data_IF_861973112736
#
_entry.id   IF_861973112736
#
_cell.length_a   1.000
_cell.length_b   1.000
_cell.length_c   1.000
_cell.angle_alpha   90.00
_cell.angle_beta   90.00
_cell.angle_gamma   90.00
#
_symmetry.space_group_name_H-M   'P 1'
#
loop_
_entity.id
_entity.type
_entity.pdbx_description
1 polymer ?
#
# COMPACT_ATOMS: atom_id res chain seq x y z
N UNK A 1 -6.50 -11.78 3.84
CA UNK A 1 -5.34 -12.79 3.52
C UNK A 1 -4.56 -12.99 2.67
N UNK A 2 -3.25 -12.56 2.71
CA UNK A 2 -2.10 -12.83 1.58
C UNK A 2 -0.69 -13.52 1.94
N UNK A 3 -0.29 -14.36 1.05
CA UNK A 3 1.00 -15.00 1.53
C UNK A 3 1.99 -14.23 1.48
N UNK A 4 3.67 -14.95 2.02
CA UNK A 4 4.85 -14.18 2.75
C UNK A 4 5.03 -13.64 1.45
N UNK A 5 5.04 -12.32 2.05
CA UNK A 5 5.95 -11.22 0.82
C UNK A 5 6.67 -10.70 1.55
N UNK A 6 8.06 -9.39 1.42
CA UNK A 6 8.81 -8.64 2.62
C UNK A 6 7.90 -7.59 2.64
N UNK A 7 7.89 -7.36 3.81
CA UNK A 7 7.59 -6.41 4.68
C UNK A 7 8.40 -5.18 4.99
N UNK A 8 7.99 -3.93 4.90
CA UNK A 8 8.63 -2.59 5.12
C UNK A 8 10.19 -3.07 6.62
N UNK A 9 10.16 -3.83 7.54
CA UNK A 9 11.06 -3.94 8.00
C UNK A 9 11.95 -5.23 7.61
N UNK A 10 11.74 -5.67 6.21
CA UNK A 10 12.79 -6.96 5.51
C UNK A 10 12.11 -8.14 5.99
N UNK A 11 11.50 -8.64 6.98
CA UNK A 11 11.05 -9.99 7.04
C UNK A 11 9.94 -10.43 6.55
N UNK A 12 10.34 -11.54 5.71
CA UNK A 12 9.23 -12.19 5.05
C UNK A 12 8.19 -12.94 5.36
N UNK A 13 7.29 -12.24 5.72
CA UNK A 13 5.78 -12.44 6.70
C UNK A 13 4.55 -12.55 6.01
N UNK A 14 3.23 -13.50 5.80
CA UNK A 14 2.21 -13.26 5.62
C UNK A 14 1.35 -11.88 6.33
N UNK A 15 0.21 -11.70 6.03
CA UNK A 15 -0.61 -10.90 6.79
C UNK A 15 -2.29 -10.94 6.00
N UNK A 16 -2.87 -9.79 6.64
CA UNK A 16 -4.01 -9.56 5.91
C UNK A 16 -3.96 -8.38 5.35
N UNK A 17 -5.06 -8.52 3.96
CA UNK A 17 -5.23 -7.39 2.77
C UNK A 17 -6.65 -6.91 2.84
N UNK A 18 -7.13 -5.54 2.44
CA UNK A 18 -7.89 -5.21 2.85
C UNK A 18 -8.30 -4.13 1.25
N UNK A 19 -9.05 -4.36 0.07
CA UNK A 19 -8.86 -3.76 -0.91
C UNK A 19 -10.60 -3.32 -1.01
N UNK A 20 -10.45 -1.66 -1.50
CA UNK A 20 -11.92 -0.48 -1.65
C UNK A 20 -11.67 -0.26 -2.49
N UNK A 21 -12.68 0.18 -3.51
CA UNK A 21 -13.23 0.87 -4.51
C UNK A 21 -14.41 1.50 -4.43
N UNK A 22 -14.19 3.07 -4.73
CA UNK A 22 -15.59 3.69 -3.75
C UNK A 22 -16.29 3.71 -5.31
N UNK A 23 -16.04 3.60 -6.75
CA UNK A 23 -16.84 3.54 -7.71
C UNK A 23 -16.52 4.62 -8.96
N UNK A 24 -15.79 5.74 -7.70
CA UNK A 24 -15.38 7.22 -8.26
C UNK A 24 -14.04 7.18 -8.56
N UNK A 25 -13.23 6.37 -8.61
CA UNK A 25 -11.86 6.28 -8.85
C UNK A 25 -11.06 6.79 -7.75
N UNK A 26 -11.14 6.57 -6.90
CA UNK A 26 -9.91 6.00 -5.65
C UNK A 26 -10.25 4.36 -5.38
N UNK A 27 -9.00 4.01 -5.45
CA UNK A 27 -8.98 2.68 -4.98
C UNK A 27 -8.04 2.43 -3.99
N UNK A 28 -8.03 2.15 -2.82
CA UNK A 28 -7.40 1.58 -1.85
C UNK A 28 -7.09 0.11 -1.73
N UNK A 29 -5.83 -0.08 -1.60
CA UNK A 29 -5.37 -1.47 -1.15
C UNK A 29 -4.61 -1.10 -0.06
N UNK A 30 -5.02 -2.07 0.89
CA UNK A 30 -4.40 -1.97 2.44
C UNK A 30 -3.72 -3.19 2.22
N UNK A 31 -2.11 -3.20 3.48
CA UNK A 31 -1.59 -4.58 3.98
C UNK A 31 -0.97 -4.32 5.11
N UNK A 32 -1.51 -5.27 6.38
CA UNK A 32 -1.20 -5.20 7.14
C UNK A 32 -0.43 -6.73 7.58
N UNK A 33 0.79 -6.76 7.76
CA UNK A 33 1.81 -7.37 7.46
C UNK A 33 1.78 -8.14 9.13
N UNK A 34 1.95 -9.81 9.50
CA UNK A 34 1.57 -9.88 10.55
C UNK A 34 2.86 -9.25 11.96
N UNK A 35 3.95 -9.34 11.24
CA UNK A 35 4.96 -8.23 11.91
C UNK A 35 4.58 -7.14 12.40
N UNK A 36 3.70 -6.56 12.40
CA UNK A 36 3.33 -4.90 12.63
C UNK A 36 3.52 -4.30 11.77
N UNK A 37 4.04 -4.63 10.54
CA UNK A 37 4.09 -3.21 9.33
C UNK A 37 2.59 -2.94 8.58
N UNK A 38 2.97 -2.01 8.23
CA UNK A 38 1.64 -1.47 6.55
C UNK A 38 2.13 -1.03 5.20
N UNK A 39 1.20 -0.96 4.61
CA UNK A 39 1.49 -0.81 3.42
C UNK A 39 0.20 -0.63 2.54
N UNK A 40 -0.17 1.00 1.99
CA UNK A 40 -1.12 1.44 1.54
C UNK A 40 -0.90 2.02 0.13
N UNK A 41 -1.56 1.35 -0.59
CA UNK A 41 -2.10 2.04 -2.26
C UNK A 41 -3.03 2.55 -2.13
N UNK A 42 -2.52 3.93 -2.67
CA UNK A 42 -4.20 4.81 -3.29
C UNK A 42 -3.84 4.84 -4.74
N UNK A 43 -4.48 4.85 -5.68
CA UNK A 43 -4.88 4.70 -6.90
C UNK A 43 -6.16 6.34 -7.08
N UNK A 44 -5.95 7.00 -7.94
CA UNK A 44 -6.33 7.90 -8.32
C UNK A 44 -7.15 7.97 -9.45
N UNK A 45 -8.08 9.22 -9.44
CA UNK A 45 -8.93 9.22 -11.12
C UNK A 45 -8.27 9.25 -12.20
N UNK A 46 -7.10 10.24 -11.69
CA UNK A 46 -6.24 10.91 -12.94
C UNK A 46 -4.89 10.02 -12.92
N UNK A 47 -4.83 8.49 -12.57
CA UNK A 47 -4.13 7.57 -12.96
C UNK A 47 -3.03 7.94 -11.85
N UNK A 48 -2.92 8.70 -10.93
CA UNK A 48 -1.74 8.86 -9.87
C UNK A 48 -1.84 7.51 -8.82
N UNK A 49 -1.00 7.41 -8.51
CA UNK A 49 -0.63 6.32 -7.20
C UNK A 49 0.75 6.79 -6.47
N UNK A 50 -0.73 6.56 -5.06
CA UNK A 50 0.74 7.08 -3.98
C UNK A 50 0.54 5.66 -3.10
N UNK A 51 2.07 5.32 -2.88
CA UNK A 51 2.23 3.88 -1.91
C UNK A 51 2.64 4.77 -0.67
N UNK A 52 2.59 4.17 0.87
CA UNK A 52 2.74 4.23 1.72
C UNK A 52 3.39 3.22 2.18
N UNK A 53 4.38 3.38 3.02
CA UNK A 53 4.58 2.22 3.87
C UNK A 53 5.43 2.32 5.08
N UNK A 54 4.81 1.58 6.32
CA UNK A 54 5.02 2.08 7.55
C UNK A 54 5.64 0.96 8.51
N UNK A 55 6.89 0.64 8.51
CA UNK A 55 7.18 0.06 9.49
C UNK A 55 6.82 -0.34 11.20
N UNK A 56 7.15 -1.32 11.37
CA UNK A 56 6.70 -1.72 12.98
C UNK A 56 7.55 -0.77 13.68
N UNK A 57 7.37 -0.43 15.00
CA UNK A 57 7.85 0.39 15.80
C UNK A 57 8.75 1.31 15.73
N UNK A 58 8.73 1.78 14.39
CA UNK A 58 8.62 3.83 13.88
C UNK A 58 7.58 4.27 13.71
N UNK A 59 7.79 5.31 14.14
CA UNK A 59 6.19 6.66 13.30
C UNK A 59 6.23 7.27 12.06
N UNK A 60 7.71 6.86 11.62
CA UNK A 60 8.33 7.43 9.72
C UNK A 60 7.67 6.63 8.92
N UNK A 61 6.83 7.50 7.93
CA UNK A 61 5.82 6.93 6.85
C UNK A 61 7.05 7.20 5.66
N UNK A 62 6.99 6.05 4.57
CA UNK A 62 8.34 6.22 3.43
C UNK A 62 6.90 6.74 2.86
N UNK A 63 7.04 7.69 2.09
CA UNK A 63 5.57 7.81 0.91
C UNK A 63 6.42 7.90 0.10
N UNK A 64 6.04 6.90 -1.57
CA UNK A 64 6.34 6.83 -2.75
C UNK A 64 5.32 7.65 -3.43
N UNK A 65 5.58 8.31 -4.66
CA UNK A 65 3.99 8.94 -5.42
C UNK A 65 5.08 8.70 -6.69
N UNK A 66 3.78 8.10 -7.17
CA UNK A 66 4.51 7.71 -9.14
C UNK A 66 3.00 8.33 -9.68
N UNK A 67 3.40 9.28 -11.22
CA UNK A 67 2.44 9.37 -11.69
C UNK A 67 2.25 9.01 -12.93
N UNK A 68 1.40 7.66 -13.34
CA UNK A 68 1.45 7.28 -14.79
C UNK A 68 0.55 8.26 -15.30
N UNK A 69 1.37 8.58 -16.64
CA UNK A 69 0.71 10.15 -17.59
C UNK A 69 -0.02 8.99 -18.54
N UNK A 70 -1.06 8.76 -18.18
CA UNK A 70 -1.90 7.61 -19.24
C UNK A 70 -1.90 8.56 -20.82
N UNK A 71 -1.46 8.23 -21.62
CA UNK A 71 -1.58 8.82 -23.59
C UNK A 71 -3.54 9.13 -23.56
N UNK A 72 -3.83 10.22 -23.17
CA UNK A 72 -5.13 10.13 -23.48
C UNK A 72 -5.92 10.16 -25.31
#
# INVERSE_FOLDING_TARGET
MFTAEPAPCGKIVGGECYRDDDGFGLVVYDQYYTCGCKRTRHEYHDGTVTVTAMRHGRRHKLIIQERSEHPV
#
